data_IF_151075265133
#
_entry.id   IF_151075265133
#
_cell.length_a   1.000
_cell.length_b   1.000
_cell.length_c   1.000
_cell.angle_alpha   90.00
_cell.angle_beta   90.00
_cell.angle_gamma   90.00
#
_symmetry.space_group_name_H-M   'P 1'
#
loop_
_entity.id
_entity.type
_entity.pdbx_description
1 polymer ?
#
# COMPACT_ATOMS: atom_id res chain seq x y z
N UNK A 1 5.90 -20.51 -7.89
CA UNK A 1 6.73 -19.84 -7.20
C UNK A 1 6.01 -18.59 -7.00
N UNK A 2 6.23 -17.55 -5.97
CA UNK A 2 5.32 -16.49 -5.75
C UNK A 2 6.19 -14.85 -5.96
N UNK A 3 5.85 -13.88 -6.92
CA UNK A 3 6.46 -13.16 -7.17
C UNK A 3 6.03 -11.90 -5.75
N UNK A 4 6.93 -11.68 -5.94
CA UNK A 4 7.12 -10.35 -5.09
C UNK A 4 8.04 -9.67 -4.88
N UNK A 5 7.67 -7.77 -5.88
CA UNK A 5 8.53 -6.95 -5.96
C UNK A 5 9.33 -7.65 -7.31
N UNK A 6 10.81 -7.66 -7.64
CA UNK A 6 11.36 -8.03 -8.67
C UNK A 6 11.71 -9.54 -8.08
N UNK A 7 11.45 -9.69 -7.01
CA UNK A 7 12.25 -11.47 -6.75
C UNK A 7 11.49 -12.32 -6.71
N UNK A 8 11.53 -13.62 -6.87
CA UNK A 8 10.35 -14.64 -6.86
C UNK A 8 10.93 -15.65 -5.70
N UNK A 9 9.50 -16.09 -5.07
CA UNK A 9 9.42 -16.77 -3.83
C UNK A 9 9.29 -18.10 -3.89
N UNK A 10 9.62 -19.53 -3.16
CA UNK A 10 9.31 -20.64 -3.35
C UNK A 10 7.89 -20.35 -1.95
N UNK A 11 8.10 -19.73 -1.07
CA UNK A 11 7.06 -19.59 0.16
C UNK A 11 5.97 -18.49 0.14
N UNK A 12 5.14 -18.66 0.07
CA UNK A 12 3.64 -17.15 -0.10
C UNK A 12 3.98 -16.29 1.26
N UNK A 13 4.21 -17.23 2.12
CA UNK A 13 4.27 -15.92 3.70
C UNK A 13 5.40 -15.16 3.22
N UNK A 14 6.40 -15.47 2.98
CA UNK A 14 8.06 -14.60 2.70
C UNK A 14 7.57 -13.37 1.61
N UNK A 15 6.75 -14.41 0.66
CA UNK A 15 6.32 -13.25 -0.67
C UNK A 15 5.98 -12.05 -0.50
N UNK A 16 4.81 -12.22 0.74
CA UNK A 16 3.68 -11.35 1.15
C UNK A 16 4.84 -10.57 2.03
N UNK A 17 5.18 -11.10 3.15
CA UNK A 17 6.14 -10.26 3.83
C UNK A 17 7.14 -9.01 3.35
N UNK A 18 7.92 -9.34 2.07
CA UNK A 18 8.62 -8.81 2.01
C UNK A 18 7.47 -7.51 1.07
N UNK A 19 6.23 -8.16 0.92
CA UNK A 19 6.07 -6.49 0.50
C UNK A 19 5.46 -6.06 1.71
N UNK A 20 4.65 -6.55 2.59
CA UNK A 20 4.16 -5.48 4.04
C UNK A 20 5.61 -4.97 4.99
N UNK A 21 6.22 -5.60 4.78
CA UNK A 21 7.72 -5.42 5.43
C UNK A 21 8.10 -3.80 5.24
N UNK A 22 7.72 -3.87 3.98
CA UNK A 22 8.73 -2.57 3.51
C UNK A 22 8.09 -1.21 4.72
N UNK A 23 9.16 -0.28 4.41
CA UNK A 23 8.83 0.82 5.55
C UNK A 23 7.73 2.21 4.63
N UNK A 24 6.44 2.34 5.36
CA UNK A 24 5.38 2.65 5.15
C UNK A 24 4.26 1.42 3.88
N UNK A 25 4.67 0.72 3.47
CA UNK A 25 3.74 -0.06 3.01
C UNK A 25 2.71 -0.54 3.74
N UNK A 26 2.23 -1.10 4.68
CA UNK A 26 1.36 -1.21 5.59
C UNK A 26 0.33 0.10 6.19
N UNK A 27 0.87 1.07 6.00
CA UNK A 27 0.66 2.22 6.38
C UNK A 27 -0.01 3.01 5.43
N UNK A 28 0.26 2.87 4.27
CA UNK A 28 -0.48 3.09 2.60
C UNK A 28 -1.49 2.36 2.95
N UNK A 29 -1.42 1.21 2.74
CA UNK A 29 -2.83 0.10 2.59
C UNK A 29 -3.72 0.75 3.68
N UNK A 30 -3.19 0.30 4.57
CA UNK A 30 -4.12 0.65 6.04
C UNK A 30 -5.13 1.98 5.77
N UNK A 31 -4.14 3.06 5.21
CA UNK A 31 -4.84 4.23 5.42
C UNK A 31 -5.85 4.34 4.54
N UNK A 32 -5.59 4.16 2.80
CA UNK A 32 -6.92 3.95 1.92
C UNK A 32 -8.09 3.29 2.40
N UNK A 33 -7.55 2.38 2.86
CA UNK A 33 -8.90 1.52 2.49
C UNK A 33 -9.53 1.28 1.30
N UNK A 34 -10.96 2.02 1.55
CA UNK A 34 -11.83 2.12 0.60
C UNK A 34 -12.61 3.41 -0.28
N UNK A 35 -11.58 4.29 0.47
CA UNK A 35 -11.08 5.96 0.03
C UNK A 35 -10.41 5.69 -1.78
N UNK A 36 -10.54 6.94 -2.29
CA UNK A 36 -10.09 7.09 -3.43
C UNK A 36 -9.08 8.71 -2.50
N UNK A 37 -7.39 8.56 -3.09
CA UNK A 37 -6.75 9.40 -2.15
C UNK A 37 -6.26 9.88 -2.95
N UNK A 38 -5.23 11.41 -2.98
CA UNK A 38 -4.87 12.20 -3.69
C UNK A 38 -3.47 11.75 -3.09
N UNK A 39 -2.69 12.17 -3.86
CA UNK A 39 -0.99 12.01 -3.51
C UNK A 39 -0.40 12.81 -2.47
N UNK A 40 -0.92 14.33 -2.07
CA UNK A 40 -0.92 15.23 -1.42
C UNK A 40 -1.86 14.61 0.14
N UNK A 41 -2.73 14.10 -0.10
CA UNK A 41 -3.61 13.70 0.89
C UNK A 41 -2.75 12.51 1.40
N UNK A 42 -2.26 11.37 0.97
CA UNK A 42 -1.35 10.22 1.48
C UNK A 42 -0.19 10.48 2.23
N UNK A 43 0.02 12.01 1.24
CA UNK A 43 1.48 12.16 1.70
C UNK A 43 1.39 12.76 3.54
N UNK A 44 0.46 13.70 3.50
CA UNK A 44 0.34 14.65 5.32
C UNK A 44 -0.27 13.52 5.91
N UNK A 45 -0.93 12.40 5.15
CA UNK A 45 -1.42 10.79 6.34
C UNK A 45 0.24 10.64 7.00
N UNK A 46 0.95 10.59 6.66
CA UNK A 46 2.45 9.58 6.62
C UNK A 46 3.21 10.59 7.01
N UNK A 47 3.41 10.68 8.47
CA UNK A 47 3.80 11.75 9.51
C UNK A 47 5.56 11.33 8.96
N UNK A 48 6.77 12.11 8.43
CA UNK A 48 8.07 11.79 8.09
C UNK A 48 8.19 11.18 6.81
N UNK A 49 6.83 10.91 6.17
CA UNK A 49 7.68 10.21 4.65
C UNK A 49 8.29 10.83 4.19
N UNK A 50 8.97 11.62 3.31
CA UNK A 50 9.55 11.94 1.81
C UNK A 50 8.34 11.72 0.65
N UNK A 51 8.22 12.90 -0.17
CA UNK A 51 7.63 12.62 -1.25
C UNK A 51 8.08 11.61 -2.31
N UNK A 52 9.99 11.19 -2.05
CA UNK A 52 10.81 10.77 -2.95
C UNK A 52 9.94 9.46 -2.66
N UNK A 53 9.85 8.68 -1.22
CA UNK A 53 9.69 7.66 -0.52
C UNK A 53 8.11 6.89 -0.90
N UNK A 54 6.99 7.95 -0.72
CA UNK A 54 5.62 7.98 -0.91
C UNK A 54 5.94 7.31 -2.54
N UNK A 55 6.35 7.96 -3.57
CA UNK A 55 5.92 7.60 -4.85
C UNK A 55 7.29 6.47 -5.42
N UNK A 56 7.92 5.95 -4.61
CA UNK A 56 8.30 4.74 -4.51
C UNK A 56 7.80 3.45 -3.90
N UNK A 57 7.12 3.54 -3.10
CA UNK A 57 5.86 2.71 -2.25
C UNK A 57 4.95 2.63 -3.16
N UNK A 58 4.47 4.09 -3.76
CA UNK A 58 2.97 3.90 -4.50
C UNK A 58 3.56 2.67 -5.87
N UNK A 59 4.32 3.26 -6.54
CA UNK A 59 5.23 2.80 -7.88
C UNK A 59 4.92 1.15 -7.33
N UNK A 60 5.88 0.47 -6.38
CA UNK A 60 5.72 -0.69 -5.69
C UNK A 60 4.74 -1.44 -6.07
N UNK A 61 3.85 -0.66 -5.26
CA UNK A 61 1.90 -1.46 -5.33
C UNK A 61 1.24 -1.52 -6.17
N UNK A 62 1.29 -0.38 -7.27
CA UNK A 62 0.87 -0.35 -8.46
C UNK A 62 1.64 -1.82 -9.27
N UNK A 63 2.96 -2.12 -9.53
CA UNK A 63 3.53 -2.88 -9.86
C UNK A 63 3.21 -3.96 -9.72
N UNK A 64 2.79 -4.08 -8.59
CA UNK A 64 1.84 -5.87 -7.67
C UNK A 64 0.67 -5.98 -7.93
N UNK A 65 -0.09 -4.63 -8.37
CA UNK A 65 -1.70 -4.84 -8.57
C UNK A 65 -2.62 -4.50 -7.45
N UNK A 66 -1.86 -4.24 -6.49
CA UNK A 66 -2.28 -3.72 -5.10
C UNK A 66 -3.08 -2.39 -4.85
N UNK A 67 -2.48 -1.48 -5.46
CA UNK A 67 -2.91 -0.18 -5.83
C UNK A 67 -3.46 0.54 -7.64
N UNK A 68 -4.20 1.07 -7.58
CA UNK A 68 -4.72 1.60 -8.63
C UNK A 68 -4.37 3.25 -8.70
N UNK A 69 -4.09 3.25 -10.14
CA UNK A 69 -3.48 5.13 -10.06
C UNK A 69 -4.47 5.39 -11.28
N UNK A 70 -5.34 6.23 -10.77
CA UNK A 70 -6.56 6.96 -12.04
C UNK A 70 -5.91 8.44 -12.28
N UNK A 71 -5.68 8.30 -13.32
CA UNK A 71 -5.33 10.20 -14.21
C UNK A 71 -6.29 10.18 -14.87
N UNK A 72 -7.09 11.16 -14.47
CA UNK A 72 -7.71 12.43 -14.69
C UNK A 72 -7.93 13.40 -16.00
N UNK A 73 -7.73 13.92 -16.72
CA UNK A 73 -7.14 15.43 -17.07
C UNK A 73 -8.86 16.36 -16.57
N UNK A 74 -8.89 17.14 -16.21
CA UNK A 74 -9.95 18.12 -15.93
C UNK A 74 -9.26 19.72 -16.40
N UNK A 75 -10.11 20.20 -16.97
CA UNK A 75 -9.30 21.57 -17.43
C UNK A 75 -7.50 21.61 -17.79
N UNK A 76 -7.03 20.75 -18.27
CA UNK A 76 -5.98 20.41 -18.94
C UNK A 76 -5.13 19.89 -17.66
N UNK A 77 -5.42 19.78 -16.51
CA UNK A 77 -4.89 19.47 -15.26
C UNK A 77 -4.98 18.17 -14.96
N UNK A 78 -4.18 17.21 -15.23
CA UNK A 78 -4.11 15.81 -14.55
C UNK A 78 -4.00 15.81 -13.70
N UNK A 79 -4.83 14.81 -12.93
CA UNK A 79 -5.37 14.68 -11.32
C UNK A 79 -5.13 12.89 -11.17
N UNK A 80 -4.14 12.92 -9.92
CA UNK A 80 -4.43 11.39 -9.67
C UNK A 80 -5.11 10.69 -8.91
N UNK A 81 -5.81 10.04 -8.48
CA UNK A 81 -6.43 9.60 -7.18
C UNK A 81 -5.56 8.32 -7.17
N UNK A 82 -5.62 7.71 -6.10
CA UNK A 82 -4.91 6.29 -5.61
C UNK A 82 -6.28 5.56 -4.94
N UNK A 83 -6.22 4.27 -4.87
CA UNK A 83 -6.82 3.48 -4.38
C UNK A 83 -6.82 1.75 -4.31
N UNK A 84 -7.37 1.00 -3.78
CA UNK A 84 -6.83 -0.38 -3.35
C UNK A 84 -7.98 -0.79 -4.93
N UNK A 85 -7.05 -1.78 -5.51
CA UNK A 85 -7.66 -2.85 -6.43
C UNK A 85 -8.50 -3.98 -5.52
N UNK A 86 -8.94 -5.00 -6.15
CA UNK A 86 -9.79 -6.07 -5.60
C UNK A 86 -8.77 -6.37 -4.66
N UNK A 87 -7.76 -7.00 -5.47
CA UNK A 87 -6.51 -7.81 -4.43
C UNK A 87 -6.13 -6.73 -3.55
N UNK A 88 -5.91 -5.52 -3.59
CA UNK A 88 -5.49 -4.97 -2.16
C UNK A 88 -6.52 -4.62 -0.72
N UNK A 89 -7.74 -4.63 -1.61
CA UNK A 89 -9.08 -4.75 -0.63
C UNK A 89 -8.97 -6.26 0.32
N UNK A 90 -8.57 -6.82 -0.60
CA UNK A 90 -8.46 -8.39 0.12
C UNK A 90 -7.80 -8.49 1.44
N UNK A 91 -6.58 -7.76 0.99
CA UNK A 91 -5.92 -7.61 1.93
C UNK A 91 -6.28 -7.19 3.29
N UNK A 92 -6.81 -6.46 3.46
CA UNK A 92 -7.91 -5.84 4.84
C UNK A 92 -7.94 -6.48 5.83
N UNK A 93 -8.97 -7.60 5.79
CA UNK A 93 -9.25 -8.55 6.61
C UNK A 93 -7.67 -9.05 7.06
N UNK A 94 -6.48 -9.64 6.48
CA UNK A 94 -5.35 -9.94 7.18
C UNK A 94 -5.01 -9.07 8.14
N UNK A 95 -4.96 -7.71 7.49
CA UNK A 95 -3.95 -6.63 8.01
C UNK A 95 -5.00 -6.33 9.78
N UNK A 96 -6.43 -6.29 9.59
CA UNK A 96 -6.86 -6.41 10.63
C UNK A 96 -6.63 -7.55 11.46
N UNK A 97 -6.63 -8.44 11.60
CA UNK A 97 -5.76 -9.47 12.28
C UNK A 97 -4.05 -8.99 12.94
N UNK A 98 -3.85 -9.21 11.46
CA UNK A 98 -2.37 -8.59 12.27
C UNK A 98 -2.23 -7.27 13.35
N UNK A 99 -3.10 -6.09 12.36
CA UNK A 99 -3.29 -5.10 14.18
C UNK A 99 -3.51 -5.49 15.25
N UNK A 100 -4.65 -6.39 15.40
CA UNK A 100 -5.20 -7.33 16.91
C UNK A 100 -4.51 -7.88 17.28
N UNK A 101 -3.69 -8.93 16.34
CA UNK A 101 -2.29 -9.39 16.97
C UNK A 101 -1.35 -9.32 18.12
N UNK A 102 -1.00 -7.79 16.80
CA UNK A 102 0.16 -6.91 17.48
C UNK A 102 -0.68 -6.11 18.75
N UNK A 103 -1.49 -5.79 18.52
CA UNK A 103 -2.29 -4.79 19.95
C UNK A 103 -1.86 -6.12 21.34
N UNK A 104 -2.37 -6.88 21.00
CA UNK A 104 -2.86 -7.86 22.17
C UNK A 104 -1.18 -8.61 22.17
N UNK A 105 -0.01 -8.63 22.03
CA UNK A 105 1.14 -9.50 21.99
C UNK A 105 2.57 -8.48 21.75
N UNK A 106 2.28 -7.28 21.06
CA UNK A 106 3.55 -7.23 21.08
C UNK A 106 3.41 -4.73 21.30
N UNK A 107 2.19 -4.41 21.96
CA UNK A 107 2.16 -3.40 22.66
C UNK A 107 2.70 -3.54 24.15
N UNK A 108 3.33 -2.44 24.42
CA UNK A 108 4.33 -2.20 25.77
C UNK A 108 3.20 -1.72 26.70
#
# INVERSE_FOLDING_TARGET
MYKADITMYDCPVEALSNILGKKWVGQIIWGIQDKKMRFGELQRALDGCSKKMLMQQLDLLIDNNIIINDKKTVNNIVESTYYLSESGLLLLPFMDKMINWSNSYLLC
#
